data_IF_674794532905
#
_entry.id   IF_674794532905
#
_cell.length_a   1.000
_cell.length_b   1.000
_cell.length_c   1.000
_cell.angle_alpha   90.00
_cell.angle_beta   90.00
_cell.angle_gamma   90.00
#
_symmetry.space_group_name_H-M   'P 1'
#
loop_
_entity.id
_entity.type
_entity.pdbx_description
1 polymer ?
#
# COMPACT_ATOMS: atom_id res chain seq x y z
N UNK A 1 26.84 29.82 -7.09
CA UNK A 1 26.92 28.80 -8.13
C UNK A 1 27.13 27.60 -7.23
N UNK A 2 27.22 26.89 -6.20
CA UNK A 2 27.61 26.09 -5.18
C UNK A 2 26.08 25.80 -4.40
N UNK A 3 25.49 27.33 -4.29
CA UNK A 3 23.59 26.98 -3.88
C UNK A 3 23.12 26.50 -4.40
N UNK A 4 23.07 26.62 -6.02
CA UNK A 4 22.13 26.05 -6.91
C UNK A 4 22.22 24.04 -6.73
N UNK A 5 23.59 24.13 -7.01
CA UNK A 5 24.00 22.38 -6.80
C UNK A 5 23.39 21.50 -5.66
N UNK A 6 23.63 23.01 -4.61
CA UNK A 6 23.70 22.01 -3.06
C UNK A 6 21.64 22.18 -2.88
N UNK A 7 21.17 22.58 -3.63
CA UNK A 7 19.27 23.11 -3.50
C UNK A 7 18.95 21.11 -4.12
N UNK A 8 19.62 21.24 -5.71
CA UNK A 8 19.54 19.85 -6.19
C UNK A 8 19.69 18.30 -5.42
N UNK A 9 21.02 18.52 -4.49
CA UNK A 9 21.50 17.61 -3.89
C UNK A 9 20.78 17.22 -2.77
N UNK A 10 19.84 18.37 -1.81
CA UNK A 10 19.13 18.32 -1.02
C UNK A 10 17.80 17.87 -1.57
N UNK A 11 17.48 17.90 -2.49
CA UNK A 11 16.70 17.91 -3.09
C UNK A 11 16.11 15.95 -3.31
N UNK A 12 16.71 15.43 -3.91
CA UNK A 12 17.46 14.09 -4.59
C UNK A 12 17.67 13.46 -3.11
N UNK A 13 18.42 14.13 -1.90
CA UNK A 13 18.46 13.31 -0.59
C UNK A 13 17.20 13.19 -0.46
N UNK A 14 16.22 14.24 0.19
CA UNK A 14 14.88 14.01 0.48
C UNK A 14 14.09 13.28 -0.06
N UNK A 15 14.19 12.95 -1.59
CA UNK A 15 13.39 12.35 -2.51
C UNK A 15 13.39 10.87 -2.05
N UNK A 16 14.76 10.74 -1.86
CA UNK A 16 15.36 9.14 -1.76
C UNK A 16 14.54 9.12 -0.24
N UNK A 17 15.28 9.64 0.39
CA UNK A 17 14.50 9.52 2.13
C UNK A 17 12.73 9.19 2.01
N UNK A 18 12.26 10.22 1.34
CA UNK A 18 10.60 9.83 1.44
C UNK A 18 10.05 8.43 0.35
N UNK A 19 11.02 8.06 -0.75
CA UNK A 19 10.45 6.82 -1.04
C UNK A 19 10.94 5.89 -0.13
N UNK A 20 12.48 6.06 0.62
CA UNK A 20 12.24 4.53 1.15
C UNK A 20 11.61 4.23 2.50
N UNK A 21 10.90 5.21 3.45
CA UNK A 21 9.81 5.39 4.19
C UNK A 21 8.91 4.79 3.71
N UNK A 22 8.48 5.27 2.48
CA UNK A 22 7.15 4.78 1.91
C UNK A 22 7.26 2.97 1.30
N UNK A 23 8.43 2.73 1.04
CA UNK A 23 8.38 1.21 0.74
C UNK A 23 8.88 0.23 1.96
N UNK A 24 9.82 0.89 3.14
CA UNK A 24 9.78 0.39 4.68
C UNK A 24 8.02 0.49 5.29
N UNK A 25 7.09 1.54 5.08
CA UNK A 25 5.74 1.61 5.09
C UNK A 25 5.00 0.43 4.62
N UNK A 26 5.06 0.18 3.09
CA UNK A 26 4.35 -0.63 2.88
C UNK A 26 5.28 -2.01 3.40
N UNK A 27 6.20 -2.41 3.53
CA UNK A 27 6.52 -3.71 4.04
C UNK A 27 5.73 -4.26 5.62
N UNK A 28 5.90 -2.93 6.14
CA UNK A 28 5.12 -3.19 7.89
C UNK A 28 3.75 -3.39 6.96
N UNK A 29 3.40 -2.46 6.62
CA UNK A 29 1.62 -3.39 6.32
C UNK A 29 1.95 -4.62 6.45
N UNK A 30 2.56 -5.49 5.03
CA UNK A 30 2.70 -6.47 4.92
C UNK A 30 2.67 -7.01 5.76
N UNK A 31 3.93 -7.06 6.65
CA UNK A 31 4.30 -7.74 7.64
C UNK A 31 3.32 -7.67 8.79
N UNK A 32 2.29 -6.94 9.09
CA UNK A 32 0.93 -6.55 9.87
C UNK A 32 -0.04 -7.50 9.48
N UNK A 33 -0.18 -7.23 8.26
CA UNK A 33 -1.55 -8.44 7.56
C UNK A 33 -0.90 -9.79 7.28
N UNK A 34 0.10 -10.23 7.05
CA UNK A 34 0.64 -11.85 7.32
C UNK A 34 0.53 -12.44 8.44
N UNK A 35 0.58 -11.14 10.06
CA UNK A 35 0.70 -11.83 10.97
C UNK A 35 -0.31 -12.36 11.27
N UNK A 36 -1.82 -11.56 10.52
CA UNK A 36 -2.78 -12.15 10.84
C UNK A 36 -3.70 -13.66 10.30
N UNK A 37 -3.25 -13.07 8.69
CA UNK A 37 -3.67 -13.92 7.81
C UNK A 37 -2.32 -14.46 6.77
N UNK A 38 -1.44 -15.34 7.62
CA UNK A 38 -0.24 -15.69 6.65
C UNK A 38 -0.34 -16.06 5.04
N UNK A 39 -1.41 -16.29 4.88
CA UNK A 39 -1.23 -16.93 3.28
C UNK A 39 -1.85 -15.28 2.36
N UNK A 40 -2.08 -14.46 3.36
CA UNK A 40 -2.46 -13.10 2.65
C UNK A 40 -2.01 -12.38 1.18
N UNK A 41 -2.16 -12.12 0.36
CA UNK A 41 -0.81 -11.51 -0.80
C UNK A 41 -1.41 -9.69 -0.65
N UNK A 42 -0.54 -9.16 -0.78
CA UNK A 42 -0.84 -7.67 -0.36
C UNK A 42 -0.09 -6.86 -1.17
N UNK A 43 -1.20 -5.83 -1.94
CA UNK A 43 -0.76 -5.24 -3.28
C UNK A 43 -1.08 -3.95 -3.27
N UNK A 44 -0.51 -2.89 -4.02
CA UNK A 44 -0.30 -1.38 -4.03
C UNK A 44 -1.27 -1.54 -5.23
N UNK A 45 -2.10 -0.64 -5.27
CA UNK A 45 -2.94 -0.46 -6.65
C UNK A 45 -3.16 1.37 -6.68
N UNK A 46 -3.89 1.98 -7.76
CA UNK A 46 -4.41 3.29 -7.27
C UNK A 46 -3.93 4.03 -8.45
N UNK A 47 -3.76 5.26 -7.31
CA UNK A 47 -2.44 6.53 -8.13
C UNK A 47 -1.01 6.55 -8.13
N UNK A 48 -0.74 5.76 -6.63
CA UNK A 48 0.47 5.33 -6.43
C UNK A 48 1.35 4.17 -7.24
N UNK A 49 0.22 3.23 -7.11
CA UNK A 49 0.88 2.12 -8.23
C UNK A 49 1.25 2.47 -9.45
N UNK A 50 0.43 3.48 -9.91
CA UNK A 50 0.51 4.04 -11.51
C UNK A 50 1.25 5.38 -11.76
N UNK A 51 2.05 5.48 -10.10
CA UNK A 51 2.85 6.78 -11.06
C UNK A 51 2.07 8.14 -10.84
N UNK A 52 1.02 8.22 -10.42
CA UNK A 52 0.14 9.96 -10.93
C UNK A 52 -0.13 10.52 -9.48
N UNK A 53 0.33 9.69 -8.08
CA UNK A 53 -0.11 10.42 -6.85
C UNK A 53 -0.01 11.57 -6.75
N UNK A 54 -0.58 12.49 -6.19
CA UNK A 54 -0.70 13.67 -5.70
C UNK A 54 -0.68 13.73 -4.22
N UNK A 55 -0.14 14.92 -3.52
CA UNK A 55 -0.75 15.03 -1.88
C UNK A 55 -1.69 14.78 -1.39
N UNK A 56 -2.45 14.95 -1.93
CA UNK A 56 -4.09 14.20 -1.12
C UNK A 56 -4.42 12.84 -1.82
N UNK A 57 -3.79 12.29 -2.61
CA UNK A 57 -4.09 10.66 -2.72
C UNK A 57 -3.78 10.21 -1.99
N UNK A 58 -5.08 8.79 -1.67
CA UNK A 58 -5.18 7.75 -1.03
C UNK A 58 -3.81 6.61 -1.37
N UNK A 59 -3.72 6.16 -0.35
CA UNK A 59 -2.87 4.47 -0.24
C UNK A 59 -3.48 4.20 -0.37
N UNK A 60 -4.23 3.09 -1.68
CA UNK A 60 -4.95 2.03 -1.92
C UNK A 60 -3.97 0.89 -1.97
N UNK A 61 -4.35 -0.12 -0.56
CA UNK A 61 -3.48 -1.60 -0.49
C UNK A 61 -4.86 -2.18 -0.72
N UNK A 62 -4.73 -3.48 -1.57
CA UNK A 62 -5.31 -4.82 -1.87
C UNK A 62 -4.81 -5.86 -0.95
N UNK A 63 -5.60 -6.59 -0.13
CA UNK A 63 -5.31 -7.37 -0.15
C UNK A 63 -6.76 -8.87 -0.17
N UNK A 64 -5.41 -9.70 -0.82
CA UNK A 64 -6.47 -10.72 -1.33
C UNK A 64 -6.03 -12.34 -0.65
N UNK A 65 -7.24 -12.70 0.18
CA UNK A 65 -7.39 -13.72 0.92
C UNK A 65 -8.12 -15.20 0.55
N UNK A 66 -7.85 -16.34 1.35
CA UNK A 66 -8.83 -17.73 0.77
C UNK A 66 -9.91 -16.90 1.00
N UNK A 67 -11.26 -17.88 1.15
CA UNK A 67 -12.14 -18.08 1.34
C UNK A 67 -12.58 -18.26 3.38
N UNK A 68 -11.50 -19.62 3.51
CA UNK A 68 -11.50 -19.63 4.66
C UNK A 68 -11.33 -18.01 6.17
N UNK A 69 -10.89 -17.54 4.99
CA UNK A 69 -10.08 -16.47 6.45
C UNK A 69 -10.57 -15.09 6.24
N UNK A 70 -12.06 -15.12 5.71
CA UNK A 70 -12.75 -14.38 5.60
C UNK A 70 -13.38 -13.50 7.10
N UNK A 71 -13.01 -14.54 7.78
CA UNK A 71 -13.58 -14.00 9.40
C UNK A 71 -12.45 -12.78 9.55
N UNK A 72 -11.43 -13.05 9.36
CA UNK A 72 -10.40 -12.51 9.72
C UNK A 72 -10.18 -10.92 8.94
N UNK A 73 -10.83 -10.60 8.13
CA UNK A 73 -11.00 -9.49 7.03
C UNK A 73 -10.73 -8.21 7.34
N UNK A 74 -12.51 -8.28 8.56
CA UNK A 74 -12.50 -6.85 9.31
C UNK A 74 -11.34 -6.78 10.39
N UNK A 75 -10.77 -7.43 11.18
CA UNK A 75 -9.39 -7.33 11.91
C UNK A 75 -8.37 -6.72 11.41
N UNK A 76 -8.42 -7.44 10.47
CA UNK A 76 -7.04 -6.73 9.52
C UNK A 76 -7.08 -5.01 8.73
N UNK A 77 -8.54 -4.94 8.46
CA UNK A 77 -8.63 -3.46 8.55
C UNK A 77 -8.43 -2.61 9.74
N UNK A 78 -9.47 -3.40 10.91
CA UNK A 78 -9.49 -2.56 11.73
C UNK A 78 -7.52 -2.24 12.13
N UNK A 79 -6.80 -3.01 12.12
CA UNK A 79 -5.58 -3.08 12.44
C UNK A 79 -4.78 -2.38 11.47
N UNK A 80 -4.52 -2.21 10.44
CA UNK A 80 -3.87 -1.05 9.51
C UNK A 80 -4.79 -0.22 9.48
N UNK A 81 -5.57 0.32 9.19
CA UNK A 81 -6.30 1.93 9.69
C UNK A 81 -5.98 2.43 11.29
N UNK A 82 -5.98 1.64 12.12
CA UNK A 82 -5.26 2.16 13.63
C UNK A 82 -3.92 2.39 13.63
N UNK A 83 -3.04 1.36 13.25
CA UNK A 83 -1.64 1.48 13.58
C UNK A 83 -0.77 2.87 12.43
N UNK A 84 -1.74 2.99 11.02
CA UNK A 84 -1.42 3.76 10.62
C UNK A 84 -2.39 5.00 10.19
N UNK A 85 -2.93 4.92 11.35
CA UNK A 85 -3.62 6.71 10.79
C UNK A 85 -3.02 7.85 10.25
N UNK A 86 -2.01 7.87 10.21
CA UNK A 86 -1.30 9.22 9.87
C UNK A 86 -1.19 9.11 8.49
N UNK A 87 -1.31 7.87 8.03
CA UNK A 87 -1.44 8.02 6.50
C UNK A 87 -2.69 7.67 6.03
N UNK A 88 -2.74 8.18 4.51
CA UNK A 88 -4.38 8.17 3.88
C UNK A 88 -4.52 6.70 3.18
N UNK A 89 -4.66 5.51 4.66
CA UNK A 89 -4.49 4.14 3.33
C UNK A 89 -6.14 3.96 3.05
N UNK A 90 -6.11 3.45 2.61
CA UNK A 90 -7.69 2.59 2.12
C UNK A 90 -7.48 1.36 1.88
N UNK A 91 -7.79 0.41 2.81
CA UNK A 91 -7.81 -0.69 2.75
C UNK A 91 -8.69 -1.82 2.19
N UNK A 92 -8.43 -2.63 0.64
CA UNK A 92 -9.76 -3.21 0.51
C UNK A 92 -9.23 -5.05 0.38
N UNK A 93 -9.83 -5.71 1.54
CA UNK A 93 -9.53 -6.80 1.58
C UNK A 93 -10.29 -7.85 1.05
N UNK A 94 -10.44 -8.48 -0.16
CA UNK A 94 -11.24 -9.77 -0.89
C UNK A 94 -10.67 -11.25 -0.99
N UNK A 95 -11.77 -11.57 -1.50
CA UNK A 95 -11.22 -13.19 -1.58
C UNK A 95 -10.82 -13.30 -3.33
N UNK A 96 -10.13 -14.67 -3.16
CA UNK A 96 -9.35 -14.55 -4.46
C UNK A 96 -10.47 -14.91 -5.63
N UNK A 97 -11.92 -15.48 -5.19
CA UNK A 97 -13.51 -15.36 -6.10
C UNK A 97 -13.18 -13.86 -6.50
N UNK A 98 -13.76 -13.07 -5.08
CA UNK A 98 -13.92 -11.77 -5.81
C UNK A 98 -13.18 -11.25 -6.70
N UNK A 99 -11.81 -11.34 -6.40
CA UNK A 99 -10.92 -10.63 -7.14
C UNK A 99 -10.80 -10.54 -8.45
N UNK A 100 -10.61 -12.47 -9.03
CA UNK A 100 -11.22 -12.36 -10.51
C UNK A 100 -12.50 -12.38 -10.84
N UNK A 101 -13.50 -11.85 -9.90
CA UNK A 101 -15.21 -11.88 -10.81
C UNK A 101 -14.96 -10.26 -10.82
N UNK A 102 -14.32 -9.30 -9.68
CA UNK A 102 -15.06 -8.24 -9.85
C UNK A 102 -13.89 -7.01 -9.77
N UNK A 103 -12.72 -7.58 -8.86
CA UNK A 103 -11.62 -6.27 -8.71
C UNK A 103 -10.56 -6.37 -10.08
N UNK A 104 -10.29 -7.55 -10.69
CA UNK A 104 -9.25 -7.52 -11.80
C UNK A 104 -9.77 -6.67 -12.95
N UNK A 105 -11.64 -6.47 -12.55
CA UNK A 105 -11.83 -5.38 -14.10
C UNK A 105 -11.19 -4.25 -13.83
N UNK A 106 -11.75 -3.58 -12.81
CA UNK A 106 -11.39 -2.42 -12.35
C UNK A 106 -10.26 -1.85 -12.15
N UNK A 107 -9.19 -2.69 -11.57
CA UNK A 107 -7.85 -2.58 -10.75
C UNK A 107 -7.00 -2.49 -12.70
N UNK A 108 -6.05 -1.42 -12.72
CA UNK A 108 -4.93 -1.19 -13.56
C UNK A 108 -4.03 -1.67 -13.27
N UNK A 109 -2.83 -1.16 -12.95
CA UNK A 109 -1.77 -1.84 -11.98
C UNK A 109 -1.85 -2.48 -10.91
N UNK A 110 -1.37 -3.59 -10.47
CA UNK A 110 -0.64 -4.00 -9.17
C UNK A 110 0.46 -4.51 -9.05
N UNK A 111 0.84 -3.73 -7.64
CA UNK A 111 2.40 -3.91 -7.06
C UNK A 111 2.23 -4.51 -6.10
N UNK A 112 2.71 -5.93 -6.49
CA UNK A 112 3.19 -7.01 -5.19
C UNK A 112 4.33 -5.64 -4.05
N UNK A 113 3.72 -6.03 -2.58
CA UNK A 113 4.38 -5.36 -1.63
C UNK A 113 5.38 -6.35 -0.93
#
# INVERSE_FOLDING_TARGET
LLKGFDIYVEYFRKRSELMNRFSEFLSNVREDVEGIIPNAEVYLFGSYAEGRAVASSDIDILIIINEGDRVNAEEVKTVVKRKYIEYPVEVHVVTKEEFERWYKRFIGKLVKI
#
